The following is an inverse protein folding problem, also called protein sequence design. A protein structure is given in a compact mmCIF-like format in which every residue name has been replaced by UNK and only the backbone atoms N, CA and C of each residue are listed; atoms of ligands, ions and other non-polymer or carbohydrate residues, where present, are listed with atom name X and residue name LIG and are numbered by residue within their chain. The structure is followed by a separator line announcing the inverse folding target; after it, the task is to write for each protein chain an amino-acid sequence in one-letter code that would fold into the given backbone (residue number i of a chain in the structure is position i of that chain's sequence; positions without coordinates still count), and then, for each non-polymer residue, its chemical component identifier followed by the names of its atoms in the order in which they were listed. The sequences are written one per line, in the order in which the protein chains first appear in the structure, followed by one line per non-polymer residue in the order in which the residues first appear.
data_IF_189743208010
#
_entry.id   IF_189743208010
#
_cell.length_a   1.000
_cell.length_b   1.000
_cell.length_c   1.000
_cell.angle_alpha   90.00
_cell.angle_beta   90.00
_cell.angle_gamma   90.00
#
_symmetry.space_group_name_H-M   'P 1'
#
loop_
_entity.id
_entity.type
_entity.pdbx_description
1 polymer ?
#
# COMPACT_ATOMS: atom_id res chain seq x y z
N UNK A 1 24.71 0.92 -32.94
CA UNK A 1 24.34 2.50 -33.55
C UNK A 1 22.39 2.31 -33.17
N UNK A 2 21.92 2.99 -32.51
CA UNK A 2 20.54 3.31 -32.06
C UNK A 2 20.13 4.40 -31.32
N UNK A 3 20.20 5.55 -32.63
CA UNK A 3 19.41 6.74 -31.93
C UNK A 3 17.90 6.88 -32.22
N UNK A 4 17.17 6.38 -31.20
CA UNK A 4 15.50 6.86 -31.78
C UNK A 4 15.31 7.54 -30.62
N UNK A 5 15.00 8.55 -29.93
CA UNK A 5 14.81 9.32 -28.95
C UNK A 5 14.86 10.77 -29.36
N UNK A 6 14.53 11.10 -30.57
CA UNK A 6 14.10 12.46 -30.59
C UNK A 6 12.47 13.04 -30.82
N UNK A 7 12.30 14.11 -29.77
CA UNK A 7 11.42 14.61 -29.76
C UNK A 7 10.24 14.01 -28.19
N UNK A 8 10.54 14.60 -27.05
CA UNK A 8 9.43 14.45 -26.42
C UNK A 8 9.49 15.98 -25.93
N UNK A 9 8.15 16.62 -26.46
CA UNK A 9 7.56 17.65 -26.24
C UNK A 9 7.85 18.26 -24.26
N UNK A 10 8.36 19.38 -24.74
CA UNK A 10 9.12 20.42 -23.17
C UNK A 10 7.30 20.36 -22.31
N UNK A 11 6.29 20.25 -22.35
CA UNK A 11 6.04 19.73 -20.89
C UNK A 11 7.16 19.90 -19.77
N UNK A 12 7.49 20.91 -19.14
CA UNK A 12 7.89 20.47 -18.26
C UNK A 12 8.13 19.35 -17.29
N UNK A 13 8.34 18.20 -17.11
CA UNK A 13 8.88 17.11 -16.49
C UNK A 13 9.04 17.50 -15.04
N UNK A 14 8.31 18.28 -14.51
CA UNK A 14 9.02 17.84 -12.94
C UNK A 14 9.51 16.76 -12.91
N UNK A 15 10.47 16.36 -12.13
CA UNK A 15 11.64 15.08 -11.98
C UNK A 15 10.40 14.86 -10.43
N UNK A 16 9.80 13.74 -10.66
CA UNK A 16 9.06 13.35 -8.94
C UNK A 16 10.48 13.23 -7.75
N UNK A 17 10.28 14.18 -6.99
CA UNK A 17 10.65 13.49 -5.98
C UNK A 17 10.44 12.07 -5.38
N UNK A 18 11.75 11.37 -5.10
CA UNK A 18 12.18 9.75 -4.43
C UNK A 18 10.44 9.65 -3.36
N UNK A 19 10.30 10.69 -2.63
CA UNK A 19 9.16 11.04 -1.67
C UNK A 19 7.80 11.08 -2.48
N UNK A 20 7.50 11.62 -3.64
CA UNK A 20 6.24 11.71 -4.59
C UNK A 20 6.19 10.18 -4.97
N UNK A 21 6.94 9.57 -5.40
CA UNK A 21 7.38 8.17 -6.14
C UNK A 21 6.88 7.33 -4.94
N UNK A 22 6.88 7.44 -3.91
CA UNK A 22 7.14 6.66 -2.51
C UNK A 22 5.64 6.14 -2.08
N UNK A 23 5.12 7.92 -2.30
CA UNK A 23 3.43 8.11 -1.99
C UNK A 23 2.72 7.78 -3.18
N UNK A 24 3.13 7.34 -3.85
CA UNK A 24 2.34 6.53 -5.34
C UNK A 24 1.93 5.31 -5.25
N UNK A 25 3.06 5.20 -4.92
CA UNK A 25 3.27 3.30 -4.10
C UNK A 25 2.31 3.10 -3.13
N UNK A 26 2.41 4.03 -2.30
CA UNK A 26 1.34 3.88 -0.96
C UNK A 26 -0.07 3.65 -1.73
N UNK A 27 -0.13 4.68 -2.30
CA UNK A 27 -1.59 4.82 -2.97
C UNK A 27 -1.64 3.59 -4.25
N UNK A 28 -1.43 2.99 -4.73
CA UNK A 28 -1.41 1.07 -5.45
C UNK A 28 -1.67 0.63 -4.34
N UNK A 29 -0.89 -0.10 -2.84
CA UNK A 29 -1.19 -0.84 -1.69
C UNK A 29 -2.79 -0.01 -1.68
N UNK A 30 -2.89 1.03 -1.25
CA UNK A 30 -4.15 1.38 -0.44
C UNK A 30 -5.48 1.16 -1.68
N UNK A 31 -5.12 0.96 -3.05
CA UNK A 31 -6.11 0.97 -3.95
C UNK A 31 -5.98 -0.57 -4.25
N UNK A 32 -4.88 -1.42 -4.03
CA UNK A 32 -5.18 -3.20 -3.77
C UNK A 32 -6.42 -3.52 -2.67
N UNK A 33 -6.06 -2.68 -1.65
CA UNK A 33 -6.61 -3.46 -0.70
C UNK A 33 -8.23 -2.55 -0.46
N UNK A 34 -8.73 -1.66 -0.82
CA UNK A 34 -9.71 -1.41 -0.87
C UNK A 34 -10.88 -2.24 -2.22
N UNK A 35 -10.43 -2.76 -2.74
CA UNK A 35 -10.65 -3.65 -3.68
C UNK A 35 -10.75 -5.22 -2.71
N UNK A 36 -10.19 -5.49 -1.56
CA UNK A 36 -10.53 -6.62 -0.82
C UNK A 36 -11.68 -6.79 -0.07
N UNK A 37 -12.93 -7.67 -0.76
CA UNK A 37 -14.19 -7.46 -0.27
C UNK A 37 -14.13 -8.45 0.79
N UNK A 38 -13.63 -8.06 2.52
CA UNK A 38 -13.85 -8.75 3.47
C UNK A 38 -15.20 -9.44 3.40
N UNK A 39 -16.59 -8.80 2.79
CA UNK A 39 -17.76 -9.49 3.29
C UNK A 39 -17.94 -10.74 2.09
N UNK A 40 -17.11 -10.87 1.31
CA UNK A 40 -17.12 -12.33 0.61
C UNK A 40 -16.53 -13.43 1.06
N UNK A 41 -15.44 -12.73 2.42
CA UNK A 41 -14.84 -14.11 2.75
C UNK A 41 -15.94 -15.21 3.32
N UNK A 42 -15.97 -16.36 2.96
CA UNK A 42 -17.25 -17.43 3.55
C UNK A 42 -16.36 -18.28 3.82
N UNK A 43 -14.77 -19.06 3.11
CA UNK A 43 -14.32 -20.39 3.81
C UNK A 43 -13.25 -19.73 4.74
N UNK A 44 -12.54 -20.68 5.19
CA UNK A 44 -11.01 -20.22 5.92
C UNK A 44 -10.09 -20.18 5.02
N UNK A 45 -10.39 -21.14 3.57
CA UNK A 45 -8.96 -20.30 2.81
C UNK A 45 -9.04 -19.08 2.40
N UNK A 46 -10.27 -18.44 2.29
CA UNK A 46 -10.32 -16.96 1.72
C UNK A 46 -9.94 -16.30 3.21
N UNK A 47 -10.24 -16.52 4.58
CA UNK A 47 -9.87 -15.69 5.54
C UNK A 47 -8.33 -16.23 5.74
N UNK A 48 -7.97 -17.26 5.23
CA UNK A 48 -6.00 -17.08 5.23
C UNK A 48 -5.45 -16.37 4.13
N UNK A 49 -6.32 -16.13 3.12
CA UNK A 49 -5.87 -15.29 1.95
C UNK A 49 -6.02 -14.02 1.98
N UNK A 50 -6.85 -13.64 2.64
CA UNK A 50 -7.54 -12.42 3.09
C UNK A 50 -5.89 -12.06 4.05
N UNK A 51 -6.24 -12.84 5.24
CA UNK A 51 -4.74 -12.16 6.24
C UNK A 51 -3.64 -12.45 5.19
N UNK A 52 -3.23 -13.52 4.74
CA UNK A 52 -2.14 -12.77 3.92
C UNK A 52 -1.82 -11.90 3.11
N UNK A 53 -2.50 -11.26 2.19
CA UNK A 53 -2.86 -10.63 1.90
C UNK A 53 -2.53 -8.81 2.76
N UNK A 54 -3.08 -9.09 3.77
CA UNK A 54 -3.20 -7.40 4.53
C UNK A 54 -1.60 -7.94 5.29
N UNK A 55 -1.20 -8.94 5.38
CA UNK A 55 0.42 -9.41 6.38
C UNK A 55 1.55 -8.54 5.04
N UNK A 56 1.19 -9.02 3.74
CA UNK A 56 2.02 -8.36 2.76
C UNK A 56 1.71 -7.13 2.61
N UNK A 57 0.70 -6.65 2.77
CA UNK A 57 0.95 -5.29 2.28
C UNK A 57 0.97 -4.34 3.62
N UNK A 58 1.28 -4.98 4.84
CA UNK A 58 2.27 -4.27 6.07
C UNK A 58 3.06 -4.30 5.89
N UNK A 59 3.94 -5.58 5.49
CA UNK A 59 4.95 -5.40 5.18
C UNK A 59 5.78 -4.59 3.96
N UNK A 60 5.22 -4.39 2.90
CA UNK A 60 5.55 -3.74 1.89
C UNK A 60 5.39 -2.08 2.07
N UNK A 61 4.53 -1.76 3.41
CA UNK A 61 4.42 -0.46 3.62
C UNK A 61 5.43 0.35 4.55
N UNK A 62 5.52 -0.75 5.40
CA UNK A 62 7.06 -0.72 6.02
C UNK A 62 8.10 -0.92 5.65
N UNK A 63 8.45 -1.80 4.71
CA UNK A 63 9.70 -1.38 3.69
C UNK A 63 9.94 -0.10 3.48
N UNK A 64 8.95 0.69 2.44
CA UNK A 64 8.89 1.89 1.87
C UNK A 64 9.21 3.07 2.76
N UNK A 65 8.40 2.93 4.03
CA UNK A 65 8.72 3.99 4.79
C UNK A 65 10.22 3.87 5.75
N UNK A 66 10.75 2.87 5.78
CA UNK A 66 12.29 2.58 5.89
C UNK A 66 13.37 3.12 4.62
N UNK A 67 12.92 2.92 3.91
CA UNK A 67 13.69 3.62 3.11
C UNK A 67 13.73 4.98 2.97
N UNK A 68 13.32 5.70 3.68
CA UNK A 68 12.64 7.24 4.23
C UNK A 68 13.38 7.39 5.72
N UNK A 69 13.41 6.82 6.28
CA UNK A 69 13.90 6.99 7.80
C UNK A 69 15.36 8.24 7.95
N UNK A 70 16.30 8.18 6.46
CA UNK A 70 17.61 8.94 7.26
C UNK A 70 17.12 10.38 6.88
N UNK A 71 16.08 10.46 5.38
CA UNK A 71 15.58 11.76 4.89
C UNK A 71 14.84 12.27 5.67
N UNK A 72 14.96 13.44 5.30
CA UNK A 72 13.45 14.36 6.42
C UNK A 72 12.27 13.82 5.58
N UNK A 73 12.01 12.47 6.09
CA UNK A 73 10.75 11.88 5.67
C UNK A 73 9.87 13.23 5.05
N UNK A 74 8.89 12.97 4.38
CA UNK A 74 8.07 14.03 4.15
C UNK A 74 6.81 13.74 4.43
N UNK A 75 6.06 14.49 5.89
CA UNK A 75 5.28 14.36 6.98
C UNK A 75 4.15 13.44 6.02
N UNK A 76 3.78 13.93 4.67
CA UNK A 76 2.54 13.55 3.98
C UNK A 76 2.87 11.82 3.52
N UNK A 77 4.31 10.94 3.33
CA UNK A 77 4.63 9.74 3.39
C UNK A 77 4.17 9.12 4.59
N UNK A 78 4.97 9.88 5.89
CA UNK A 78 4.86 9.28 7.10
C UNK A 78 3.01 9.04 7.48
N UNK A 79 2.64 10.12 7.64
CA UNK A 79 0.96 10.23 7.59
C UNK A 79 0.28 8.96 7.12
N UNK A 80 0.61 9.35 5.36
CA UNK A 80 -0.20 8.05 4.87
C UNK A 80 0.42 6.69 4.63
N UNK A 81 1.39 6.17 5.46
CA UNK A 81 1.83 5.27 5.93
C UNK A 81 1.45 4.83 7.00
N UNK A 82 1.21 5.46 8.17
CA UNK A 82 0.22 4.82 9.02
C UNK A 82 -1.13 5.05 9.38
N UNK A 83 -1.76 5.83 8.45
CA UNK A 83 -3.03 5.42 8.06
C UNK A 83 -3.08 4.20 7.67
N UNK A 84 -2.25 3.95 6.41
CA UNK A 84 -2.69 2.22 5.88
C UNK A 84 -2.43 1.66 6.53
N UNK A 85 -1.19 1.20 7.76
CA UNK A 85 -0.73 0.77 8.67
C UNK A 85 -2.70 0.52 9.63
N UNK A 86 -2.73 1.45 10.18
CA UNK A 86 -4.17 1.43 10.74
C UNK A 86 -5.22 1.01 10.42
N UNK A 87 -5.83 1.33 8.69
CA UNK A 87 -6.41 0.76 8.06
C UNK A 87 -6.48 -1.50 8.11
N UNK A 88 -4.79 -1.78 7.72
CA UNK A 88 -4.99 -3.19 8.16
C UNK A 88 -5.37 -3.73 9.07
N UNK A 89 -4.80 -3.40 10.32
CA UNK A 89 -4.85 -3.94 11.65
C UNK A 89 -6.50 -3.50 11.76
N UNK A 90 -7.52 -2.82 11.41
CA UNK A 90 -8.80 -2.99 11.65
C UNK A 90 -9.22 -3.81 10.92
N UNK A 91 -8.49 -3.76 9.83
CA UNK A 91 -9.09 -5.04 8.73
C UNK A 91 -9.13 -6.43 9.11
N UNK A 92 -7.69 -6.58 9.80
CA UNK A 92 -7.42 -7.98 10.47
C UNK A 92 -8.42 -7.86 11.95
N UNK A 93 -8.53 -7.02 12.68
CA UNK A 93 -9.70 -7.26 13.57
C UNK A 93 -10.92 -7.30 13.62
N UNK A 94 -11.16 -6.97 12.15
CA UNK A 94 -12.77 -7.29 11.40
C UNK A 94 -12.66 -8.46 10.79
N UNK A 95 -11.45 -9.29 10.50
CA UNK A 95 -12.12 -10.69 9.58
C UNK A 95 -11.72 -11.62 11.02
N UNK A 96 -10.44 -11.53 12.06
CA UNK A 96 -10.94 -12.46 13.34
C UNK A 96 -11.83 -12.35 14.35
N UNK A 97 -12.85 -10.86 14.25
CA UNK A 97 -14.04 -11.15 15.20
C UNK A 97 -15.34 -11.46 14.45
N UNK A 98 -15.44 -11.88 13.07
CA UNK A 98 -16.16 -12.36 11.99
C UNK A 98 -15.95 -13.97 12.57
N UNK A 99 -15.19 -14.47 13.07
CA UNK A 99 -14.82 -15.37 13.55
C UNK A 99 -15.07 -16.36 14.74
N UNK A 100 -14.62 -15.27 15.73
CA UNK A 100 -15.15 -16.04 16.93
C UNK A 100 -16.58 -15.47 17.17
N UNK A 101 -17.26 -15.05 16.51
CA UNK A 101 -18.63 -14.58 16.51
C UNK A 101 -19.86 -15.79 15.73
N UNK A 102 -18.94 -16.51 14.84
CA UNK A 102 -19.10 -17.59 14.19
C UNK A 102 -19.05 -18.96 14.84
N UNK A 103 -18.47 -18.97 15.56
CA UNK A 103 -17.90 -20.25 16.29
C UNK A 103 -18.67 -20.53 18.04
#
# INVERSE_FOLDING_TARGET
MFSAFSSIDNHSIRARTPSEIAVERLDGIGHVLSDLDLADVQTQDDLTRALMALDTADKCIRAIRAEFRTEAASDRLVRKAENLMALIERARDELTSCRAASS
#
